data_IF_463107064586
#
_entry.id   IF_463107064586
#
_cell.length_a   1.000
_cell.length_b   1.000
_cell.length_c   1.000
_cell.angle_alpha   90.00
_cell.angle_beta   90.00
_cell.angle_gamma   90.00
#
_symmetry.space_group_name_H-M   'P 1'
#
loop_
_entity.id
_entity.type
_entity.pdbx_description
1 polymer ?
#
# COMPACT_ATOMS: atom_id res chain seq x y z
N UNK A 1 -26.42 24.72 4.87
CA UNK A 1 -26.47 23.08 5.47
C UNK A 1 -25.02 22.56 4.90
N UNK A 2 -24.75 22.23 5.51
CA UNK A 2 -23.40 21.43 4.92
C UNK A 2 -23.84 19.27 4.52
N UNK A 3 -25.15 19.44 4.57
CA UNK A 3 -25.32 17.78 4.09
C UNK A 3 -24.39 17.01 4.94
N UNK A 4 -23.37 16.76 5.11
CA UNK A 4 -22.36 15.46 5.40
C UNK A 4 -23.19 14.85 6.93
N UNK A 5 -23.43 14.16 6.87
CA UNK A 5 -23.41 13.40 8.01
C UNK A 5 -22.18 12.65 8.94
N UNK A 6 -21.93 12.69 9.80
CA UNK A 6 -20.64 11.28 10.50
C UNK A 6 -20.59 10.62 9.58
N UNK A 7 -21.12 9.76 9.41
CA UNK A 7 -21.51 8.90 9.19
C UNK A 7 -20.96 8.78 7.46
N UNK A 8 -21.56 9.80 6.64
CA UNK A 8 -21.30 9.89 5.10
C UNK A 8 -19.60 10.22 5.61
N UNK A 9 -19.09 11.06 5.49
CA UNK A 9 -17.68 11.51 6.42
C UNK A 9 -16.47 10.25 6.41
N UNK A 10 -17.58 9.63 7.34
CA UNK A 10 -16.51 8.22 7.56
C UNK A 10 -16.33 7.37 6.62
N UNK A 11 -17.59 7.19 5.87
CA UNK A 11 -17.74 6.44 4.71
C UNK A 11 -16.59 6.82 3.61
N UNK A 12 -16.91 8.45 2.97
CA UNK A 12 -15.83 9.09 2.48
C UNK A 12 -14.07 8.80 2.73
N UNK A 13 -13.77 9.03 3.86
CA UNK A 13 -12.33 8.76 4.82
C UNK A 13 -11.92 7.34 3.99
N UNK A 14 -12.90 6.49 4.15
CA UNK A 14 -12.51 4.65 3.92
C UNK A 14 -12.55 4.67 2.55
N UNK A 15 -13.23 4.99 1.20
CA UNK A 15 -12.89 5.21 0.12
C UNK A 15 -11.83 5.87 -0.50
N UNK A 16 -11.25 7.17 0.21
CA UNK A 16 -10.51 7.44 0.19
C UNK A 16 -8.75 6.85 0.45
N UNK A 17 -9.02 5.99 1.90
CA UNK A 17 -8.35 5.37 2.13
C UNK A 17 -7.90 3.93 1.01
N UNK A 18 -9.23 3.30 1.11
CA UNK A 18 -9.31 2.06 -0.12
C UNK A 18 -8.62 2.36 -1.44
N UNK A 19 -9.00 3.55 -2.21
CA UNK A 19 -8.69 3.87 -3.15
C UNK A 19 -6.77 4.10 -2.83
N UNK A 20 -6.46 4.57 -1.88
CA UNK A 20 -4.84 4.67 -2.25
C UNK A 20 -4.25 4.08 -1.86
N UNK A 21 -4.73 2.75 -0.80
CA UNK A 21 -4.13 1.28 -0.87
C UNK A 21 -4.39 0.75 -1.86
N UNK A 22 -4.82 0.02 -2.46
CA UNK A 22 -5.34 -0.24 -3.94
C UNK A 22 -4.22 0.02 -4.99
N UNK A 23 -3.84 1.60 -5.11
CA UNK A 23 -3.25 2.37 -5.89
C UNK A 23 -1.89 1.98 -5.82
N UNK A 24 -1.14 1.44 -4.37
CA UNK A 24 -0.33 1.39 -3.83
C UNK A 24 -0.05 -0.06 -4.31
N UNK A 25 -1.20 -0.80 -4.26
CA UNK A 25 -1.40 -2.36 -4.94
C UNK A 25 -0.99 -2.34 -6.50
N UNK A 26 -1.57 -1.81 -7.08
CA UNK A 26 -1.30 -1.78 -8.30
C UNK A 26 -0.02 -1.63 -8.92
N UNK A 27 0.31 -0.05 -8.17
CA UNK A 27 1.90 0.37 -8.81
C UNK A 27 2.94 -0.37 -8.19
N UNK A 28 3.09 -1.27 -7.30
CA UNK A 28 3.89 -2.12 -6.64
C UNK A 28 3.82 -3.37 -7.64
N UNK A 29 3.14 -3.97 -8.36
CA UNK A 29 3.00 -4.82 -9.11
C UNK A 29 3.40 -4.39 -10.72
N UNK A 30 2.96 -2.94 -11.12
CA UNK A 30 3.45 -2.30 -11.93
C UNK A 30 4.61 -2.73 -12.46
N UNK A 31 5.31 -1.91 -11.06
CA UNK A 31 6.82 -1.61 -10.92
C UNK A 31 7.76 -3.17 -11.46
N UNK A 32 6.74 -4.19 -10.61
CA UNK A 32 7.93 -5.17 -10.90
C UNK A 32 7.73 -6.10 -12.20
N UNK A 33 6.38 -6.26 -12.69
CA UNK A 33 6.03 -6.98 -14.05
C UNK A 33 6.69 -5.71 -15.06
N UNK A 34 7.24 -4.64 -14.56
CA UNK A 34 8.01 -4.26 -16.04
C UNK A 34 9.81 -4.42 -15.92
N UNK A 35 9.93 -4.94 -14.39
CA UNK A 35 11.80 -5.26 -14.77
C UNK A 35 11.82 -6.65 -14.57
N UNK A 36 10.96 -7.31 -13.98
CA UNK A 36 11.30 -8.99 -13.82
C UNK A 36 10.26 -9.52 -14.29
N UNK A 37 11.00 -10.81 -14.81
CA UNK A 37 9.84 -11.96 -14.81
C UNK A 37 9.59 -12.32 -13.83
N UNK A 38 7.95 -13.12 -13.78
CA UNK A 38 7.47 -13.87 -12.43
C UNK A 38 8.17 -14.65 -11.57
N UNK A 39 9.35 -15.27 -12.38
CA UNK A 39 10.73 -16.08 -12.08
C UNK A 39 11.26 -15.15 -10.99
N UNK A 40 12.08 -14.19 -11.92
CA UNK A 40 12.64 -13.47 -11.33
C UNK A 40 12.25 -12.61 -9.98
N UNK A 41 11.16 -12.25 -10.33
CA UNK A 41 10.51 -11.30 -9.10
C UNK A 41 10.36 -12.56 -7.82
N UNK A 42 9.86 -13.44 -7.99
CA UNK A 42 10.47 -14.41 -6.67
C UNK A 42 12.03 -14.73 -6.67
N UNK A 43 12.93 -14.49 -6.92
CA UNK A 43 14.11 -14.52 -6.35
C UNK A 43 14.84 -13.34 -6.35
N UNK A 44 14.23 -12.12 -6.32
CA UNK A 44 14.92 -10.65 -6.23
C UNK A 44 14.50 -10.24 -4.90
N UNK A 45 15.29 -10.14 -3.99
CA UNK A 45 14.39 -9.30 -3.26
C UNK A 45 14.13 -7.47 -3.45
N UNK A 46 14.47 -7.17 -4.32
CA UNK A 46 13.03 -6.19 -4.62
C UNK A 46 11.72 -6.43 -5.28
N UNK A 47 11.82 -7.21 -5.94
CA UNK A 47 10.63 -8.41 -6.05
C UNK A 47 10.21 -8.75 -5.06
N UNK A 48 10.56 -9.81 -4.77
CA UNK A 48 9.90 -10.49 -3.08
C UNK A 48 9.03 -9.01 -2.57
N UNK A 49 9.69 -7.78 -1.85
CA UNK A 49 9.54 -7.23 -1.48
C UNK A 49 8.50 -6.13 -1.77
N UNK A 50 8.38 -5.76 -2.63
CA UNK A 50 7.42 -5.04 -3.55
C UNK A 50 6.07 -6.48 -3.58
N UNK A 51 6.65 -7.59 -4.01
CA UNK A 51 5.25 -8.09 -3.99
C UNK A 51 4.33 -8.58 -2.49
N UNK A 52 5.20 -8.43 -1.48
CA UNK A 52 4.80 -8.58 -0.01
C UNK A 52 4.10 -7.58 0.51
N UNK A 53 4.48 -6.51 -0.07
CA UNK A 53 4.07 -5.36 0.33
C UNK A 53 2.37 -5.37 -0.89
N UNK A 54 2.35 -5.46 -1.98
CA UNK A 54 1.10 -5.50 -2.66
C UNK A 54 0.16 -6.25 -1.58
N UNK A 55 0.73 -7.27 -1.54
CA UNK A 55 -0.03 -8.27 -0.48
C UNK A 55 -1.03 -8.05 0.19
N UNK A 56 0.24 -7.58 1.83
CA UNK A 56 -0.13 -6.64 2.61
C UNK A 56 -0.87 -5.50 2.68
N UNK A 57 -0.75 -4.39 1.09
CA UNK A 57 -1.61 -3.65 1.46
C UNK A 57 -3.28 -4.22 0.91
N UNK A 58 -3.40 -5.23 0.03
CA UNK A 58 -4.24 -5.70 -0.48
C UNK A 58 -5.20 -6.33 0.95
N UNK A 59 -4.65 -7.05 1.84
CA UNK A 59 -5.20 -7.62 2.96
C UNK A 59 -5.69 -5.86 3.88
N UNK A 60 -4.71 -5.08 3.83
CA UNK A 60 -5.11 -3.46 4.77
C UNK A 60 -6.30 -3.24 4.07
N UNK A 61 -6.53 -3.23 2.71
CA UNK A 61 -7.41 -2.73 2.12
C UNK A 61 -9.32 -3.69 2.28
N UNK A 62 -8.97 -5.12 2.56
CA UNK A 62 -10.13 -5.67 2.63
C UNK A 62 -10.58 -5.52 4.16
N UNK A 63 -9.57 -5.08 5.04
CA UNK A 63 -9.63 -4.95 6.41
C UNK A 63 -10.43 -3.80 7.09
N UNK A 64 -10.63 -2.60 6.12
CA UNK A 64 -11.20 -1.74 6.45
C UNK A 64 -12.73 -2.32 6.35
N UNK A 65 -12.99 -3.07 6.07
CA UNK A 65 -14.73 -3.70 6.22
C UNK A 65 -14.83 -4.25 7.35
N UNK A 66 -13.53 -4.72 8.59
CA UNK A 66 -13.12 -5.66 9.50
C UNK A 66 -13.81 -4.65 10.55
N UNK A 67 -13.73 -5.83 11.50
CA UNK A 67 -13.70 -4.81 13.15
C UNK A 67 -12.76 -3.94 13.29
N UNK A 68 -12.91 -3.16 14.15
CA UNK A 68 -11.75 -2.47 14.39
C UNK A 68 -10.34 -3.11 15.22
N UNK A 69 -10.78 -4.26 16.01
CA UNK A 69 -9.40 -4.69 16.37
C UNK A 69 -8.66 -5.46 14.97
N UNK A 70 -9.41 -6.02 14.46
CA UNK A 70 -8.85 -6.77 13.32
C UNK A 70 -8.14 -5.81 11.94
N UNK A 71 -9.07 -4.70 11.70
CA UNK A 71 -8.49 -3.27 10.76
C UNK A 71 -6.98 -2.99 11.29
N UNK A 72 -7.27 -2.76 12.92
CA UNK A 72 -5.91 -2.20 13.66
C UNK A 72 -4.60 -2.90 13.34
N UNK A 73 -5.06 -4.91 13.61
CA UNK A 73 -3.55 -5.65 13.65
C UNK A 73 -3.63 -5.50 12.19
N UNK A 74 -4.01 -5.65 10.83
CA UNK A 74 -3.62 -5.83 10.03
C UNK A 74 -2.93 -4.39 9.58
N UNK A 75 -3.45 -3.51 9.58
CA UNK A 75 -2.75 -1.83 9.67
C UNK A 75 -1.01 -2.10 10.07
N UNK A 76 -0.98 -2.37 11.45
CA UNK A 76 0.36 -2.57 11.99
C UNK A 76 1.16 -3.28 11.26
N UNK A 77 0.55 -4.82 10.65
CA UNK A 77 1.30 -5.64 9.80
C UNK A 77 1.91 -5.16 8.83
N UNK A 78 1.05 -4.37 7.91
CA UNK A 78 1.59 -3.62 6.57
C UNK A 78 1.89 -2.41 6.85
N UNK A 79 2.15 -1.91 7.85
CA UNK A 79 3.09 -0.09 7.95
C UNK A 79 4.36 -1.11 7.78
N UNK A 80 5.28 -1.83 8.31
CA UNK A 80 6.63 -1.91 8.70
C UNK A 80 7.27 -2.38 6.95
N UNK A 81 6.11 -3.45 6.33
CA UNK A 81 6.22 -3.90 5.08
C UNK A 81 5.89 -2.84 4.06
N UNK A 82 5.38 -2.07 3.74
CA UNK A 82 5.31 -0.68 3.21
C UNK A 82 6.90 0.43 3.50
N UNK A 83 7.21 0.64 4.63
CA UNK A 83 8.45 0.98 4.60
C UNK A 83 9.47 0.28 4.25
N UNK A 84 9.69 -1.12 4.15
CA UNK A 84 10.78 -1.66 3.58
C UNK A 84 10.95 -1.76 2.08
N UNK A 85 9.24 -1.83 1.69
CA UNK A 85 9.36 -1.31 -0.18
C UNK A 85 9.68 -0.43 -0.23
N UNK A 86 9.17 0.88 0.40
CA UNK A 86 9.63 1.90 0.25
C UNK A 86 11.14 2.09 0.34
N UNK A 87 12.09 1.48 0.77
CA UNK A 87 13.57 1.72 0.97
C UNK A 87 14.25 0.78 -0.57
N UNK A 88 13.00 -0.53 -1.04
CA UNK A 88 13.98 -1.00 -2.06
C UNK A 88 13.66 -0.25 -2.97
N UNK A 89 12.58 0.47 -2.99
CA UNK A 89 12.44 1.35 -4.25
C UNK A 89 13.40 2.84 -4.25
N UNK A 90 14.05 3.29 -3.44
CA UNK A 90 14.69 4.38 -3.07
C UNK A 90 16.46 3.78 -3.70
N UNK A 91 16.44 2.51 -3.03
CA UNK A 91 17.68 1.81 -3.30
C UNK A 91 17.97 1.45 -4.78
N UNK A 92 16.85 1.17 -5.71
CA UNK A 92 16.62 0.60 -7.11
C UNK A 92 17.03 1.86 -7.78
N UNK A 93 16.47 3.28 -7.93
CA UNK A 93 17.02 4.44 -8.45
C UNK A 93 16.10 5.10 -8.63
N UNK A 94 15.89 6.29 -9.96
CA UNK A 94 15.23 7.16 -10.40
C UNK A 94 14.49 6.44 -11.83
N UNK A 95 13.80 5.67 -11.78
CA UNK A 95 12.87 4.99 -12.64
C UNK A 95 11.44 5.76 -12.58
N UNK A 96 10.77 6.01 -13.42
CA UNK A 96 9.28 6.70 -13.04
C UNK A 96 8.75 5.73 -11.84
N UNK A 97 8.54 4.46 -12.62
CA UNK A 97 7.65 3.62 -11.82
C UNK A 97 7.91 2.99 -10.74
N UNK A 98 9.26 2.88 -10.37
CA UNK A 98 9.78 2.23 -9.25
C UNK A 98 9.70 3.76 -8.11
N UNK A 99 10.14 4.88 -8.80
CA UNK A 99 9.72 6.25 -7.73
C UNK A 99 8.05 6.14 -7.75
N UNK A 100 7.36 5.89 -8.74
CA UNK A 100 5.56 6.14 -8.22
C UNK A 100 5.16 5.25 -7.25
N UNK A 101 5.78 4.00 -7.18
CA UNK A 101 5.48 2.65 -6.26
C UNK A 101 5.77 3.07 -4.77
N UNK A 102 6.99 3.30 -5.01
CA UNK A 102 8.45 4.56 -3.48
C UNK A 102 6.91 5.40 -2.72
N UNK A 103 6.75 6.26 -3.49
CA UNK A 103 5.43 7.30 -3.11
C UNK A 103 4.18 7.10 -2.90
N UNK A 104 3.57 5.79 -3.50
CA UNK A 104 2.39 4.82 -3.18
C UNK A 104 2.82 4.06 -1.99
N UNK A 105 3.90 3.42 -1.71
CA UNK A 105 4.13 2.83 -0.47
C UNK A 105 4.47 3.35 0.87
N UNK A 106 4.73 4.93 0.37
CA UNK A 106 4.62 5.78 1.62
C UNK A 106 3.74 6.17 2.19
N UNK A 107 2.80 6.56 1.16
CA UNK A 107 1.33 7.23 1.63
C UNK A 107 0.65 5.85 2.51
N UNK A 108 1.06 4.87 1.50
CA UNK A 108 0.02 3.55 2.03
C UNK A 108 0.39 3.17 3.78
N UNK A 109 1.99 3.48 4.00
CA UNK A 109 2.22 3.15 5.22
C UNK A 109 1.84 4.26 6.21
N UNK A 110 1.82 5.58 5.74
CA UNK A 110 1.35 6.84 6.46
C UNK A 110 -0.13 6.43 6.92
N UNK A 111 -0.99 5.83 5.91
CA UNK A 111 -2.30 5.29 6.12
C UNK A 111 -2.21 4.08 7.17
N UNK A 112 -1.56 3.39 7.37
CA UNK A 112 -1.40 2.26 8.44
C UNK A 112 -1.09 2.60 9.38
N UNK A 113 -0.35 3.73 9.64
CA UNK A 113 0.37 4.18 11.19
C UNK A 113 -0.56 5.15 11.75
N UNK A 114 -1.63 5.35 10.56
CA UNK A 114 -2.87 6.30 11.33
C UNK A 114 -2.34 7.56 11.17
N UNK A 115 -1.63 7.98 10.17
CA UNK A 115 -0.82 9.22 10.46
C UNK A 115 -1.61 10.42 9.07
N UNK A 116 -2.32 9.97 8.53
CA UNK A 116 -3.16 10.23 7.39
C UNK A 116 -4.86 10.50 7.79
#
# INVERSE_FOLDING_TARGET
MDGARPIERLASADAAMEAALKSCSLACKAAVAQYLSEEEAGQSEFGRCLLRAAAAIDSAAAALDADPDERTATFAIAAPICRAATAQCHQAGLDPLVLKAAAACERAAAICEGRL
#
